data_IF_096885951152
#
_entry.id   IF_096885951152
#
_cell.length_a   1.000
_cell.length_b   1.000
_cell.length_c   1.000
_cell.angle_alpha   90.00
_cell.angle_beta   90.00
_cell.angle_gamma   90.00
#
_symmetry.space_group_name_H-M   'P 1'
#
loop_
_entity.id
_entity.type
_entity.pdbx_description
1 polymer ?
#
# COMPACT_ATOMS: atom_id res chain seq x y z
N UNK A 1 -49.91 -8.36 -16.41
CA UNK A 1 -49.67 -8.97 -15.16
C UNK A 1 -47.97 -9.13 -15.30
N UNK A 2 -47.51 -9.24 -13.89
CA UNK A 2 -46.09 -8.89 -13.44
C UNK A 2 -45.88 -10.26 -13.04
N UNK A 3 -44.88 -10.68 -13.77
CA UNK A 3 -43.78 -12.11 -13.79
C UNK A 3 -42.88 -11.71 -12.98
N UNK A 4 -42.32 -11.75 -11.28
CA UNK A 4 -41.68 -11.66 -10.65
C UNK A 4 -40.68 -12.70 -10.80
N UNK A 5 -39.66 -12.99 -11.43
CA UNK A 5 -38.59 -13.71 -11.43
C UNK A 5 -37.81 -14.05 -10.36
N UNK A 6 -38.03 -14.27 -8.84
CA UNK A 6 -36.68 -14.52 -8.27
C UNK A 6 -36.11 -14.97 -7.97
N UNK A 7 -34.48 -14.64 -8.62
CA UNK A 7 -33.63 -15.47 -9.01
C UNK A 7 -32.95 -15.63 -7.95
N UNK A 8 -33.54 -16.42 -7.38
CA UNK A 8 -32.60 -17.41 -5.67
C UNK A 8 -31.18 -17.61 -6.24
N UNK A 9 -30.27 -16.96 -6.44
CA UNK A 9 -28.75 -17.07 -6.10
C UNK A 9 -28.43 -18.07 -4.77
N UNK A 10 -28.18 -19.19 -5.26
CA UNK A 10 -28.05 -20.34 -3.96
C UNK A 10 -26.41 -20.33 -4.20
N UNK A 11 -26.34 -19.88 -2.93
CA UNK A 11 -25.09 -19.51 -2.29
C UNK A 11 -24.48 -20.97 -2.05
N UNK A 12 -23.64 -21.60 -3.52
CA UNK A 12 -22.41 -22.85 -3.33
C UNK A 12 -22.23 -22.29 -2.61
N UNK A 13 -21.24 -23.04 -1.35
CA UNK A 13 -20.64 -23.00 -0.34
C UNK A 13 -19.35 -23.41 -1.50
N UNK A 14 -18.51 -22.44 -2.12
CA UNK A 14 -17.20 -22.79 -2.88
C UNK A 14 -16.48 -23.17 -1.54
N UNK A 15 -16.23 -24.67 -2.00
CA UNK A 15 -14.99 -25.02 -0.69
C UNK A 15 -13.67 -24.26 -1.35
N UNK A 16 -13.24 -23.77 0.04
CA UNK A 16 -11.78 -22.92 -0.62
C UNK A 16 -10.75 -23.88 -0.04
N UNK A 17 -10.29 -24.58 -1.91
CA UNK A 17 -9.10 -24.95 -2.29
C UNK A 17 -8.05 -24.42 -3.12
N UNK A 18 -7.11 -24.08 -2.32
CA UNK A 18 -5.91 -23.29 -2.95
C UNK A 18 -5.90 -21.95 -3.57
N UNK A 19 -6.28 -20.97 -2.34
CA UNK A 19 -6.10 -19.49 -3.17
C UNK A 19 -4.87 -19.16 -3.23
N UNK A 20 -3.53 -20.58 -3.78
CA UNK A 20 -2.39 -20.26 -3.73
C UNK A 20 -2.42 -20.82 -4.90
N UNK A 21 -1.56 -19.49 -6.14
CA UNK A 21 -1.62 -20.32 -7.32
C UNK A 21 -0.19 -19.49 -7.87
N UNK A 22 0.44 -19.93 -9.14
CA UNK A 22 1.76 -19.73 -10.05
C UNK A 22 0.88 -18.51 -11.31
N UNK A 23 0.12 -18.60 -11.51
CA UNK A 23 -0.78 -17.52 -12.15
C UNK A 23 -1.20 -16.17 -11.75
N UNK A 24 -0.39 -15.01 -12.06
CA UNK A 24 -0.84 -13.82 -11.49
C UNK A 24 -2.53 -13.67 -11.87
N UNK A 25 -2.92 -13.83 -12.92
CA UNK A 25 -4.03 -13.27 -13.82
C UNK A 25 -5.40 -14.45 -12.53
N UNK A 26 -4.92 -15.59 -12.71
CA UNK A 26 -5.82 -16.35 -11.94
C UNK A 26 -6.03 -15.73 -10.42
N UNK A 27 -4.76 -15.33 -9.49
CA UNK A 27 -4.75 -14.68 -8.82
C UNK A 27 -5.68 -13.88 -8.38
N UNK A 28 -5.51 -12.64 -9.50
CA UNK A 28 -6.09 -11.78 -9.53
C UNK A 28 -7.91 -11.51 -9.88
N UNK A 29 -8.20 -12.52 -10.98
CA UNK A 29 -9.45 -13.13 -10.62
C UNK A 29 -10.07 -13.41 -9.36
N UNK A 30 -8.77 -14.60 -8.87
CA UNK A 30 -9.51 -14.49 -7.28
C UNK A 30 -9.57 -13.67 -6.17
N UNK A 31 -8.80 -12.86 -6.31
CA UNK A 31 -8.48 -11.44 -5.27
C UNK A 31 -9.51 -10.68 -5.21
N UNK A 32 -9.99 -10.32 -6.63
CA UNK A 32 -11.05 -9.38 -7.11
C UNK A 32 -12.55 -10.12 -6.49
N UNK A 33 -12.49 -11.34 -6.94
CA UNK A 33 -13.83 -12.10 -6.55
C UNK A 33 -14.27 -12.24 -5.22
N UNK A 34 -13.06 -12.35 -4.16
CA UNK A 34 -13.21 -12.42 -2.68
C UNK A 34 -12.95 -11.00 -2.00
N UNK A 35 -12.66 -9.71 -2.90
CA UNK A 35 -12.41 -8.57 -2.26
C UNK A 35 -10.80 -8.84 -1.38
N UNK A 36 -10.58 -9.62 -1.48
CA UNK A 36 -8.92 -9.84 -0.74
C UNK A 36 -7.53 -9.05 -1.33
N UNK A 37 -6.74 -8.98 -0.79
CA UNK A 37 -5.03 -8.71 -1.23
C UNK A 37 -4.33 -9.99 -2.12
N UNK A 38 -3.50 -9.37 -2.83
CA UNK A 38 -2.75 -10.43 -3.06
C UNK A 38 -1.35 -10.71 -2.56
N UNK A 39 -0.33 -11.75 -2.49
CA UNK A 39 0.38 -11.71 -1.78
C UNK A 39 1.25 -12.48 -2.59
N UNK A 40 2.18 -11.44 -3.27
CA UNK A 40 3.56 -12.19 -4.30
C UNK A 40 4.46 -12.41 -3.79
N UNK A 41 4.61 -13.68 -3.73
CA UNK A 41 5.82 -14.54 -2.95
C UNK A 41 6.96 -14.78 -4.26
N UNK A 42 8.17 -14.05 -4.26
CA UNK A 42 9.03 -14.08 -4.75
C UNK A 42 10.34 -15.06 -4.24
N UNK A 43 10.20 -15.93 -4.79
CA UNK A 43 11.27 -16.78 -4.21
C UNK A 43 12.31 -17.53 -5.30
N UNK A 44 13.35 -18.23 -4.65
CA UNK A 44 14.23 -19.36 -5.52
C UNK A 44 14.17 -20.28 -4.60
N UNK A 45 13.15 -21.37 -5.17
CA UNK A 45 12.76 -22.68 -4.23
C UNK A 45 13.70 -23.51 -4.51
N UNK A 46 15.04 -23.69 -5.32
CA UNK A 46 15.92 -24.45 -5.19
C UNK A 46 17.04 -24.13 -4.73
N UNK A 47 17.56 -23.26 -4.93
CA UNK A 47 19.01 -22.36 -4.38
C UNK A 47 18.90 -21.51 -3.22
N UNK A 48 17.67 -21.43 -2.54
CA UNK A 48 17.73 -20.58 -1.56
C UNK A 48 16.96 -21.05 -0.32
N UNK A 49 17.72 -21.94 0.42
CA UNK A 49 16.86 -22.12 1.97
C UNK A 49 16.33 -20.94 2.35
N UNK A 50 16.45 -19.85 2.81
CA UNK A 50 15.66 -18.70 3.42
C UNK A 50 14.62 -18.55 2.34
N UNK A 51 14.37 -18.70 1.15
CA UNK A 51 13.34 -18.95 0.14
C UNK A 51 12.15 -20.52 0.56
N UNK A 52 12.91 -21.64 1.03
CA UNK A 52 12.43 -22.59 1.17
C UNK A 52 11.45 -22.54 2.78
N UNK A 53 12.47 -21.75 3.62
CA UNK A 53 11.94 -21.70 5.19
C UNK A 53 10.55 -20.30 4.75
N UNK A 54 10.49 -19.52 3.81
CA UNK A 54 9.49 -18.90 3.89
C UNK A 54 8.25 -19.35 2.98
N UNK A 55 8.22 -20.08 2.30
CA UNK A 55 7.34 -21.02 2.09
C UNK A 55 6.74 -22.04 3.19
N UNK A 56 7.65 -22.56 3.28
CA UNK A 56 6.91 -23.60 4.43
C UNK A 56 6.28 -22.27 5.85
N UNK A 57 6.57 -21.44 6.29
CA UNK A 57 5.87 -20.58 7.57
C UNK A 57 4.79 -20.11 6.34
N UNK A 58 4.85 -19.90 5.22
CA UNK A 58 3.36 -19.10 4.51
C UNK A 58 2.43 -20.01 4.65
N UNK A 59 3.42 -21.91 4.29
CA UNK A 59 2.05 -22.98 4.47
C UNK A 59 1.26 -23.16 5.41
N UNK A 60 1.90 -22.91 6.34
CA UNK A 60 1.61 -23.26 8.29
C UNK A 60 0.57 -22.33 9.07
N UNK A 61 0.74 -21.34 8.03
CA UNK A 61 -0.12 -20.12 8.76
C UNK A 61 -1.59 -20.07 7.86
N UNK A 62 -2.20 -20.72 7.21
CA UNK A 62 -3.70 -21.04 6.74
C UNK A 62 -4.16 -19.46 6.28
N UNK A 63 -3.29 -18.75 5.29
CA UNK A 63 -3.25 -17.15 4.65
C UNK A 63 -4.43 -17.39 3.74
N UNK A 64 -4.52 -18.46 2.83
CA UNK A 64 -5.26 -18.79 2.40
C UNK A 64 -7.13 -18.13 2.30
N UNK A 65 -7.97 -17.95 4.01
CA UNK A 65 -8.63 -17.46 3.96
C UNK A 65 -8.74 -15.72 4.12
N UNK A 66 -7.72 -15.20 4.00
CA UNK A 66 -7.66 -13.72 3.99
C UNK A 66 -7.00 -12.96 2.54
N UNK A 67 -5.99 -14.10 2.19
CA UNK A 67 -5.33 -13.54 1.05
C UNK A 67 -4.86 -14.63 -0.09
N UNK A 68 -4.86 -13.86 -1.04
CA UNK A 68 -4.48 -14.57 -2.10
C UNK A 68 -3.22 -14.91 -2.33
N UNK A 69 -2.70 -15.94 -2.86
CA UNK A 69 -1.08 -16.24 -2.55
C UNK A 69 -0.77 -17.19 -3.91
N UNK A 70 0.29 -15.94 -4.96
CA UNK A 70 0.87 -15.55 -6.13
C UNK A 70 1.99 -16.21 -5.67
N UNK A 71 2.51 -17.38 -5.93
CA UNK A 71 4.17 -17.66 -6.01
C UNK A 71 4.61 -17.83 -7.43
N UNK A 72 5.74 -16.62 -7.37
CA UNK A 72 6.82 -15.93 -8.06
C UNK A 72 8.08 -16.14 -8.11
N UNK A 73 8.30 -17.73 -8.46
CA UNK A 73 9.11 -18.10 -8.34
C UNK A 73 10.41 -17.91 -9.49
N UNK A 74 11.66 -18.70 -9.45
CA UNK A 74 12.85 -18.48 -10.34
C UNK A 74 13.80 -19.76 -9.79
N UNK A 75 13.15 -20.64 -9.96
CA UNK A 75 14.19 -22.18 -9.80
C UNK A 75 15.40 -22.37 -10.93
N UNK A 76 16.59 -22.71 -10.42
CA UNK A 76 17.65 -22.46 -11.22
C UNK A 76 17.41 -24.47 -11.73
N UNK A 77 17.07 -25.67 -11.22
CA UNK A 77 16.36 -27.02 -11.39
C UNK A 77 15.42 -27.22 -12.10
N UNK A 78 14.48 -26.66 -11.87
CA UNK A 78 12.93 -27.24 -12.61
C UNK A 78 12.58 -25.98 -13.45
N UNK A 79 11.98 -26.68 -14.42
CA UNK A 79 11.77 -26.44 -15.52
C UNK A 79 10.58 -25.36 -15.69
N UNK A 80 9.82 -24.07 -15.61
CA UNK A 80 8.86 -23.72 -15.70
C UNK A 80 8.21 -23.79 -16.98
N UNK A 81 6.92 -23.38 -16.87
CA UNK A 81 6.34 -22.75 -18.40
C UNK A 81 6.74 -21.56 -18.89
N UNK A 82 6.61 -21.41 -19.90
CA UNK A 82 7.20 -20.42 -20.70
C UNK A 82 6.44 -19.43 -20.30
N UNK A 83 5.03 -19.17 -20.15
CA UNK A 83 3.83 -18.09 -19.91
C UNK A 83 3.95 -17.70 -18.48
N UNK A 84 4.40 -18.55 -17.94
CA UNK A 84 4.30 -18.07 -16.22
C UNK A 84 6.06 -18.21 -15.95
N UNK A 85 7.06 -18.25 -16.61
CA UNK A 85 8.30 -17.89 -16.47
C UNK A 85 8.43 -16.09 -17.02
N UNK A 86 7.79 -16.06 -18.24
CA UNK A 86 7.52 -14.48 -18.51
C UNK A 86 6.83 -13.61 -17.63
N UNK A 87 5.78 -14.24 -17.21
CA UNK A 87 5.14 -13.45 -16.29
C UNK A 87 5.87 -13.09 -15.02
N UNK A 88 6.50 -13.95 -14.37
CA UNK A 88 7.44 -13.62 -13.38
C UNK A 88 8.53 -13.09 -13.58
N UNK A 89 9.34 -12.80 -14.40
CA UNK A 89 10.16 -11.35 -14.97
C UNK A 89 9.19 -10.24 -14.70
N UNK A 90 8.46 -10.38 -15.64
CA UNK A 90 7.83 -9.21 -15.63
C UNK A 90 7.28 -8.68 -14.45
N UNK A 91 6.51 -9.44 -13.62
CA UNK A 91 6.50 -9.28 -12.14
C UNK A 91 7.54 -8.43 -11.22
N UNK A 92 8.58 -9.46 -11.46
CA UNK A 92 9.88 -8.95 -11.13
C UNK A 92 10.21 -7.58 -11.46
N UNK A 93 10.46 -6.85 -12.38
CA UNK A 93 10.78 -5.83 -12.77
C UNK A 93 9.53 -4.80 -12.75
N UNK A 94 8.14 -4.88 -12.63
CA UNK A 94 7.34 -3.73 -11.97
C UNK A 94 7.70 -4.09 -10.50
N UNK A 95 7.92 -4.47 -9.48
CA UNK A 95 7.79 -4.53 -8.32
C UNK A 95 9.26 -4.56 -7.34
N UNK A 96 10.28 -4.07 -8.95
CA UNK A 96 11.95 -4.03 -8.50
C UNK A 96 12.10 -5.06 -7.38
N UNK A 97 12.30 -5.81 -7.60
CA UNK A 97 12.48 -7.21 -6.75
C UNK A 97 13.99 -7.70 -6.93
N UNK A 98 14.84 -7.16 -6.14
CA UNK A 98 16.53 -7.55 -6.43
C UNK A 98 17.14 -8.62 -5.51
N UNK A 99 16.46 -8.92 -4.76
CA UNK A 99 16.57 -10.08 -3.68
C UNK A 99 15.46 -10.96 -3.10
N UNK A 100 15.87 -12.55 -2.71
CA UNK A 100 15.04 -13.40 -2.61
C UNK A 100 15.43 -14.14 -1.03
N UNK A 101 14.19 -14.40 -0.29
CA UNK A 101 12.85 -13.87 -0.54
C UNK A 101 12.75 -12.44 -0.37
N UNK A 102 11.13 -12.07 -1.06
CA UNK A 102 10.60 -10.97 -1.04
C UNK A 102 9.12 -11.09 -0.78
N UNK A 103 8.33 -10.94 -0.22
CA UNK A 103 6.59 -10.72 -0.21
C UNK A 103 6.27 -9.50 -0.37
N UNK A 104 5.21 -9.13 -1.75
CA UNK A 104 4.90 -7.80 -1.98
C UNK A 104 3.35 -8.03 -1.73
N UNK A 105 2.96 -7.16 -0.57
CA UNK A 105 1.36 -7.35 -0.59
C UNK A 105 0.88 -6.35 -1.27
N UNK A 106 -0.09 -6.74 -2.40
CA UNK A 106 -0.67 -5.85 -3.41
C UNK A 106 -2.06 -5.78 -3.41
N UNK A 107 -2.87 -4.67 -3.65
CA UNK A 107 -4.33 -4.82 -3.60
C UNK A 107 -4.88 -5.07 -5.25
N UNK A 108 -6.03 -5.08 -5.56
CA UNK A 108 -6.53 -6.02 -6.62
C UNK A 108 -6.30 -5.48 -7.96
N UNK A 109 -6.14 -3.82 -7.57
CA UNK A 109 -5.35 -3.15 -8.99
C UNK A 109 -3.74 -3.43 -9.13
N UNK A 110 -3.31 -4.15 -8.26
CA UNK A 110 -1.92 -4.32 -8.45
C UNK A 110 -0.80 -3.39 -8.09
N UNK A 111 -1.58 -2.33 -6.94
CA UNK A 111 -0.87 -1.40 -6.25
C UNK A 111 -0.05 -1.73 -4.62
N UNK A 112 1.19 -1.80 -4.32
CA UNK A 112 1.42 -2.12 -3.49
C UNK A 112 0.76 -1.64 -1.91
N UNK A 113 0.24 -2.32 -1.30
CA UNK A 113 0.25 -2.60 0.18
C UNK A 113 1.64 -2.19 0.96
N UNK A 114 2.33 -3.22 0.97
CA UNK A 114 3.33 -3.24 1.85
C UNK A 114 4.27 -4.18 1.40
N UNK A 115 5.21 -4.45 1.36
CA UNK A 115 6.42 -5.28 1.22
C UNK A 115 7.22 -6.29 2.77
N UNK A 116 7.72 -7.02 2.21
CA UNK A 116 8.36 -7.49 3.53
C UNK A 116 9.42 -8.67 3.04
N UNK A 117 10.55 -7.89 3.41
CA UNK A 117 12.09 -8.46 2.75
C UNK A 117 12.43 -9.55 4.09
N UNK A 118 13.94 -9.97 4.07
CA UNK A 118 14.56 -11.01 4.63
C UNK A 118 16.00 -9.89 5.26
N UNK A 119 16.12 -9.92 6.32
CA UNK A 119 15.25 -10.77 7.64
C UNK A 119 13.96 -10.05 8.31
N UNK A 120 13.58 -10.99 8.75
CA UNK A 120 12.26 -10.52 9.88
C UNK A 120 13.41 -11.27 10.94
N UNK A 121 13.46 -10.53 12.19
CA UNK A 121 14.26 -11.24 13.27
C UNK A 121 13.64 -12.77 13.59
N UNK A 122 12.59 -13.07 13.00
CA UNK A 122 12.04 -13.89 13.36
C UNK A 122 11.04 -14.90 12.39
N UNK A 123 11.55 -15.73 11.31
CA UNK A 123 10.88 -16.26 10.14
C UNK A 123 9.81 -16.94 10.58
N UNK A 124 9.64 -17.66 11.92
CA UNK A 124 7.79 -18.10 12.14
C UNK A 124 7.36 -17.11 12.42
N UNK A 125 7.48 -15.50 12.78
CA UNK A 125 6.29 -14.68 12.71
C UNK A 125 5.93 -13.92 11.29
N UNK A 126 6.37 -14.70 10.04
CA UNK A 126 6.61 -13.87 8.63
C UNK A 126 4.61 -14.06 8.57
N UNK A 127 4.38 -14.92 8.62
CA UNK A 127 2.88 -15.65 8.10
C UNK A 127 2.10 -14.86 9.05
N UNK A 128 2.37 -14.54 10.10
CA UNK A 128 1.26 -13.67 11.54
C UNK A 128 1.82 -12.42 10.97
N UNK A 129 2.51 -11.88 10.85
CA UNK A 129 2.65 -10.29 10.22
C UNK A 129 2.56 -9.80 9.21
N UNK A 130 2.31 -10.94 8.08
CA UNK A 130 1.59 -10.33 6.71
C UNK A 130 -0.12 -10.59 7.26
N UNK A 131 -0.47 -11.64 8.04
CA UNK A 131 -1.54 -11.43 8.17
C UNK A 131 -2.35 -10.43 8.64
N UNK A 132 -1.46 -9.92 9.75
CA UNK A 132 -1.65 -8.45 10.65
C UNK A 132 -1.72 -7.60 9.61
N UNK A 133 -0.97 -7.40 8.11
CA UNK A 133 -0.79 -6.17 7.30
C UNK A 133 -2.18 -5.99 6.63
N UNK A 134 -2.37 -7.52 6.19
CA UNK A 134 -3.98 -7.35 5.16
C UNK A 134 -5.19 -7.52 5.98
N UNK A 135 -5.19 -7.64 7.04
CA UNK A 135 -6.03 -6.97 8.28
C UNK A 135 -5.97 -6.17 8.31
N UNK A 136 -4.75 -5.01 9.10
CA UNK A 136 -5.02 -3.42 8.90
C UNK A 136 -5.53 -2.89 7.49
N UNK A 137 -5.26 -3.44 6.85
CA UNK A 137 -5.49 -2.73 5.47
C UNK A 137 -6.66 -2.93 4.85
N UNK A 138 -7.44 -3.71 5.60
CA UNK A 138 -8.69 -3.96 4.99
C UNK A 138 -9.70 -3.44 5.86
N UNK A 139 -9.61 -3.56 6.94
CA UNK A 139 -10.08 -2.16 8.45
C UNK A 139 -9.83 -0.44 7.63
N UNK A 140 -8.89 -0.42 7.67
CA UNK A 140 -8.48 1.01 7.12
C UNK A 140 -9.42 1.55 5.64
N UNK A 141 -9.82 0.41 4.69
CA UNK A 141 -10.08 0.91 3.88
C UNK A 141 -11.61 1.20 4.35
N UNK A 142 -11.71 0.09 5.09
CA UNK A 142 -13.31 0.31 5.64
C UNK A 142 -13.70 1.60 6.51
N UNK A 143 -12.34 1.63 7.53
CA UNK A 143 -12.68 3.11 8.07
C UNK A 143 -12.49 4.26 7.31
N UNK A 144 -11.74 4.14 6.32
CA UNK A 144 -11.53 5.59 4.83
C UNK A 144 -12.80 5.69 4.34
N UNK A 145 -13.62 4.85 4.25
CA UNK A 145 -14.85 5.12 3.14
C UNK A 145 -16.02 5.49 4.08
N UNK A 146 -16.18 5.16 5.45
CA UNK A 146 -17.06 5.62 6.81
C UNK A 146 -16.81 7.16 7.12
N UNK A 147 -15.47 7.55 6.95
CA UNK A 147 -14.92 8.89 7.55
C UNK A 147 -15.22 9.75 6.22
N UNK A 148 -15.10 9.32 4.90
CA UNK A 148 -15.25 9.62 3.58
C UNK A 148 -16.56 10.19 3.45
N UNK A 149 -17.72 9.65 3.93
CA UNK A 149 -19.49 9.18 3.72
C UNK A 149 -19.84 10.15 5.18
N UNK A 150 -18.93 10.23 6.25
CA UNK A 150 -19.36 11.13 7.42
C UNK A 150 -18.41 12.27 6.95
N UNK A 151 -17.72 12.86 6.68
CA UNK A 151 -16.71 13.73 6.51
C UNK A 151 -16.47 13.98 7.39
N UNK A 152 -16.04 12.99 8.52
CA UNK A 152 -15.52 13.43 9.74
C UNK A 152 -13.56 13.69 9.99
N UNK A 153 -12.97 14.60 9.55
CA UNK A 153 -11.64 15.58 9.23
C UNK A 153 -10.64 14.23 10.65
N UNK A 154 -10.85 14.20 11.67
CA UNK A 154 -10.00 13.35 12.38
C UNK A 154 -9.58 11.97 11.92
N UNK A 155 -11.02 11.44 11.75
CA UNK A 155 -10.56 9.93 10.91
C UNK A 155 -9.63 9.98 9.69
N UNK A 156 -10.03 11.09 8.68
CA UNK A 156 -8.88 11.02 7.80
C UNK A 156 -7.74 11.64 7.95
N UNK A 157 -7.32 11.90 9.13
CA UNK A 157 -6.06 12.27 9.59
C UNK A 157 -5.65 10.34 9.74
N UNK A 158 -6.10 9.94 10.55
CA UNK A 158 -5.86 8.93 11.26
C UNK A 158 -5.45 7.94 10.07
N UNK A 159 -6.28 7.65 9.05
CA UNK A 159 -6.68 7.09 8.35
C UNK A 159 -5.39 7.41 7.13
N UNK A 160 -4.99 8.52 7.21
CA UNK A 160 -3.58 8.93 6.09
C UNK A 160 -2.07 7.85 6.82
N UNK A 161 -2.68 8.42 8.25
CA UNK A 161 -0.96 8.06 8.69
C UNK A 161 -0.99 6.41 9.19
N UNK A 162 -1.92 5.81 9.19
CA UNK A 162 -2.02 4.47 9.42
C UNK A 162 -1.53 3.76 7.57
N UNK A 163 -2.07 4.71 7.36
CA UNK A 163 -1.78 4.25 5.51
C UNK A 163 -0.36 4.69 4.85
N UNK A 164 0.44 5.50 5.73
CA UNK A 164 1.35 5.81 5.41
C UNK A 164 2.64 4.67 6.28
N UNK A 165 2.38 4.66 7.36
CA UNK A 165 2.87 3.15 8.58
C UNK A 165 2.47 2.34 7.78
N UNK A 166 1.70 1.37 6.92
CA UNK A 166 1.52 0.26 6.32
C UNK A 166 2.29 0.45 5.10
N UNK A 167 3.18 1.47 4.15
CA UNK A 167 3.44 1.61 2.96
C UNK A 167 2.23 1.81 1.82
N UNK A 168 1.26 2.03 2.11
CA UNK A 168 0.05 1.91 1.21
C UNK A 168 0.10 3.29 -0.03
N UNK A 169 0.85 3.41 -0.05
CA UNK A 169 0.62 4.74 -0.95
C UNK A 169 0.15 5.46 -1.83
N UNK A 170 -0.75 4.17 -2.35
CA UNK A 170 -1.68 4.11 -3.49
C UNK A 170 -3.10 5.29 -2.45
N UNK A 171 -3.25 4.18 -1.28
CA UNK A 171 -4.52 4.72 -0.43
C UNK A 171 -4.12 6.04 0.40
N UNK A 172 -2.92 6.09 0.73
CA UNK A 172 -2.61 7.54 1.52
C UNK A 172 -2.90 8.67 0.41
N UNK A 173 -2.34 8.17 -0.80
CA UNK A 173 -2.58 9.63 -1.67
C UNK A 173 -4.11 9.67 -2.25
N UNK A 174 -4.96 8.84 -1.92
CA UNK A 174 -6.32 8.74 -2.33
C UNK A 174 -7.44 9.32 -1.20
N UNK A 175 -6.75 9.38 0.61
CA UNK A 175 -6.99 9.71 1.62
C UNK A 175 -6.51 10.80 1.23
N UNK A 176 -5.56 11.97 1.08
CA UNK A 176 -4.66 13.31 0.93
C UNK A 176 -5.66 13.98 0.10
N UNK A 177 -5.84 13.16 -1.18
CA UNK A 177 -6.57 13.77 -2.63
C UNK A 177 -7.85 14.33 -1.95
N UNK A 178 -8.95 13.15 -0.55
CA UNK A 178 -10.03 13.48 -0.21
C UNK A 178 -9.89 14.35 0.84
N UNK A 179 -9.09 14.87 1.82
CA UNK A 179 -8.72 14.94 3.03
C UNK A 179 -8.41 16.72 2.85
N UNK A 180 -7.55 16.78 2.55
CA UNK A 180 -6.54 18.12 2.27
C UNK A 180 -7.17 19.05 1.97
N UNK A 181 -8.15 19.16 1.42
CA UNK A 181 -8.87 21.11 1.61
C UNK A 181 -9.72 21.19 3.23
N UNK A 182 -10.35 20.28 4.07
CA UNK A 182 -11.01 20.00 4.94
C UNK A 182 -10.09 19.87 6.04
N UNK A 183 -8.71 19.19 5.94
CA UNK A 183 -8.10 19.06 6.92
C UNK A 183 -6.21 19.48 7.02
N UNK A 184 -6.27 20.62 7.47
CA UNK A 184 -5.18 21.62 7.63
C UNK A 184 -3.47 20.76 8.09
N UNK A 185 -3.69 19.35 8.36
CA UNK A 185 -2.53 18.51 8.51
C UNK A 185 -2.49 18.06 6.97
N UNK A 186 -3.45 17.77 6.32
CA UNK A 186 -3.13 17.06 5.30
C UNK A 186 -3.27 17.84 3.71
N UNK A 187 -3.50 18.93 4.13
CA UNK A 187 -3.06 19.91 3.16
C UNK A 187 -1.62 20.41 3.15
N UNK A 188 -1.00 20.71 4.93
CA UNK A 188 0.53 20.41 4.71
C UNK A 188 1.27 19.23 3.63
N UNK A 189 0.70 18.04 3.65
CA UNK A 189 1.38 17.15 3.39
C UNK A 189 0.65 16.93 1.88
N UNK A 190 0.00 17.44 1.43
CA UNK A 190 -0.58 17.90 0.00
C UNK A 190 0.63 18.54 -0.65
N UNK A 191 0.81 19.81 0.10
CA UNK A 191 1.86 20.70 -0.42
C UNK A 191 2.77 20.35 -0.42
N UNK A 192 3.61 19.72 0.01
CA UNK A 192 4.68 19.06 0.24
C UNK A 192 5.01 18.01 -0.61
N UNK A 193 4.09 17.91 -1.35
CA UNK A 193 4.50 16.64 -2.41
C UNK A 193 4.27 17.36 -3.73
N UNK A 194 3.27 18.62 -3.69
CA UNK A 194 3.36 19.97 -5.11
C UNK A 194 4.15 20.80 -4.82
N UNK A 195 5.24 21.05 -4.18
CA UNK A 195 6.22 22.27 -4.29
C UNK A 195 6.89 23.12 -5.63
N UNK A 196 6.50 24.30 -6.09
CA UNK A 196 6.82 24.82 -6.81
C UNK A 196 5.97 24.92 -8.15
N UNK A 197 4.90 23.96 -7.99
CA UNK A 197 3.55 24.15 -8.81
C UNK A 197 2.43 25.16 -8.61
N UNK A 198 1.64 25.41 -9.11
CA UNK A 198 0.38 26.31 -9.12
C UNK A 198 -0.04 25.68 -8.02
N UNK A 199 -0.39 24.60 -8.28
CA UNK A 199 -1.24 24.08 -6.86
C UNK A 199 -0.73 24.48 -5.22
N UNK A 200 1.04 23.89 -5.15
CA UNK A 200 1.51 24.40 -4.23
C UNK A 200 1.77 25.89 -3.81
N UNK A 201 2.10 26.63 -4.91
CA UNK A 201 1.44 28.09 -4.52
C UNK A 201 0.13 28.43 -3.94
N UNK A 202 -0.84 28.13 -4.48
CA UNK A 202 -2.37 28.28 -3.71
C UNK A 202 -2.63 27.64 -2.53
N UNK A 203 -1.93 26.39 -2.21
CA UNK A 203 -1.73 25.37 -0.82
C UNK A 203 -0.93 26.42 0.33
N UNK A 204 0.19 27.01 -0.28
CA UNK A 204 1.21 27.39 0.57
C UNK A 204 0.16 28.93 0.49
N UNK A 205 -0.35 29.47 0.26
CA UNK A 205 -1.31 30.70 0.73
C UNK A 205 -2.48 30.29 1.22
N UNK A 206 -3.28 29.11 1.35
CA UNK A 206 -4.06 28.76 2.43
C UNK A 206 -3.76 28.44 3.48
N UNK A 207 -2.35 27.66 3.99
CA UNK A 207 -1.55 27.34 4.89
C UNK A 207 -1.27 28.58 5.54
N UNK A 208 -0.91 29.85 5.17
CA UNK A 208 -0.57 30.74 5.46
C UNK A 208 -1.86 31.34 6.77
N UNK A 209 -2.80 30.83 6.37
CA UNK A 209 -4.10 31.67 7.07
C UNK A 209 -4.85 30.69 7.93
N UNK A 210 -4.15 29.48 8.30
CA UNK A 210 -4.06 28.52 9.51
C UNK A 210 -3.57 29.17 10.71
N UNK A 211 -4.74 28.96 12.02
CA UNK A 211 -4.63 29.40 13.02
C UNK A 211 -4.22 27.87 13.78
N UNK A 212 -3.10 27.41 13.66
CA UNK A 212 -2.72 26.45 14.02
C UNK A 212 -0.74 26.59 14.14
N UNK A 213 -0.23 26.60 15.38
CA UNK A 213 1.17 26.73 15.66
C UNK A 213 2.02 25.94 15.13
N UNK A 214 1.31 24.36 15.34
CA UNK A 214 1.98 23.34 14.60
C UNK A 214 2.38 23.48 13.16
N UNK A 215 1.29 23.67 12.75
CA UNK A 215 1.49 23.90 10.72
C UNK A 215 2.33 25.55 10.37
N UNK A 216 2.33 26.36 11.30
CA UNK A 216 3.05 27.26 11.15
C UNK A 216 4.44 27.55 11.50
N UNK A 217 4.90 26.32 12.33
CA UNK A 217 6.10 25.77 12.47
C UNK A 217 6.77 25.20 11.52
N UNK A 218 5.78 24.13 10.92
CA UNK A 218 6.32 23.07 10.08
C UNK A 218 6.27 23.92 8.75
N UNK A 219 5.54 24.76 8.52
CA UNK A 219 5.52 25.68 7.34
C UNK A 219 6.67 26.57 7.40
N UNK A 220 7.16 27.24 8.49
CA UNK A 220 8.44 28.05 8.53
C UNK A 220 10.00 27.30 8.38
N UNK A 221 10.11 26.08 8.62
CA UNK A 221 11.24 25.34 8.81
C UNK A 221 11.66 24.97 7.54
N UNK A 222 9.99 24.84 6.65
CA UNK A 222 10.54 24.27 5.34
C UNK A 222 11.06 25.45 4.26
N UNK A 223 10.30 26.80 4.48
CA UNK A 223 10.98 27.82 4.24
C UNK A 223 12.81 28.12 4.10
N UNK A 224 12.80 27.84 5.33
CA UNK A 224 14.35 27.70 5.60
C UNK A 224 15.27 27.00 4.85
N UNK A 225 14.45 25.57 4.92
CA UNK A 225 15.70 24.40 4.11
C UNK A 225 15.45 24.64 3.02
N UNK A 226 14.31 25.12 1.97
CA UNK A 226 14.48 25.77 0.27
C UNK A 226 15.02 26.82 -0.09
N UNK A 227 15.26 27.59 1.02
CA UNK A 227 16.76 28.80 0.80
C UNK A 227 15.94 30.01 0.31
N UNK A 228 14.82 29.81 0.71
CA UNK A 228 14.31 31.52 0.67
C UNK A 228 14.64 32.52 1.75
N UNK A 229 14.55 31.97 2.92
CA UNK A 229 14.59 32.46 4.16
C UNK A 229 16.12 33.12 4.85
N UNK A 230 16.81 32.35 4.71
CA UNK A 230 18.03 33.05 4.74
C UNK A 230 18.75 33.99 3.80
N UNK A 231 18.40 33.53 2.59
CA UNK A 231 18.58 35.00 1.49
C UNK A 231 18.46 36.25 2.00
N UNK A 232 16.56 36.36 2.49
CA UNK A 232 16.30 37.48 2.79
C UNK A 232 17.00 38.25 4.12
N UNK A 233 17.26 37.32 4.97
CA UNK A 233 17.93 37.93 6.15
C UNK A 233 19.00 38.22 5.84
N UNK A 234 19.99 37.72 5.59
CA UNK A 234 20.97 38.58 5.45
C UNK A 234 21.35 39.69 4.34
N UNK A 235 20.08 39.17 3.26
CA UNK A 235 20.27 40.76 2.51
C UNK A 235 19.58 42.12 3.55
N UNK A 236 18.88 42.25 5.09
CA UNK A 236 18.56 42.91 5.50
C UNK A 236 19.51 43.35 6.60
N UNK A 237 20.51 42.87 6.73
CA UNK A 237 21.43 42.95 7.74
C UNK A 237 23.09 43.28 6.94
N UNK A 238 23.44 43.88 5.84
CA UNK A 238 23.98 45.11 5.60
C UNK A 238 23.91 46.54 5.94
N UNK A 239 24.30 46.70 7.07
CA UNK A 239 24.62 48.44 7.58
C UNK A 239 26.00 48.86 6.15
N UNK A 240 25.42 49.47 5.18
CA UNK A 240 26.20 50.79 4.75
C UNK A 240 27.38 51.49 6.00
#
# INVERSE_FOLDING_TARGET
MKFLFALLFAAIPFCAHAQVTSNYLKGKELAEGHGMPIALVFTGSDWSERSQEVLEVLSSHHLSTEMVIVQVDFPELSRQEKGVLLQNHALKERYKIQHFPTVVLIDTAGNEISRLGFPIENVSDYGAHLKQIGRRYFLLQKRFEKAKEAKEKGELKLCYEEAKKLGAERLASTILDVGYKAVPELMFEKYCKVQGTKEGKVLKAALQNVDDDQIQSRLSLMEIHTGRTLRKVLSKESPD
#
